data_IF_415972665255
#
_entry.id   IF_415972665255
#
_cell.length_a   1.000
_cell.length_b   1.000
_cell.length_c   1.000
_cell.angle_alpha   90.00
_cell.angle_beta   90.00
_cell.angle_gamma   90.00
#
_symmetry.space_group_name_H-M   'P 1'
#
loop_
_entity.id
_entity.type
_entity.pdbx_description
1 polymer ?
2 polymer ?
3 non-polymer ?
#
# COMPACT_ATOMS: atom_id res chain seq x y z
N UNK A 2 -11.78 27.15 10.53
CA UNK A 2 -11.75 25.74 10.91
C UNK A 2 -11.37 24.82 9.73
N UNK A 3 -12.02 24.96 8.56
CA UNK A 3 -11.65 24.09 7.44
C UNK A 3 -10.32 24.49 6.82
N UNK A 4 -9.89 25.75 6.94
CA UNK A 4 -8.58 26.20 6.50
C UNK A 4 -7.47 25.78 7.44
N UNK A 5 -7.83 24.98 8.45
CA UNK A 5 -6.86 24.38 9.34
C UNK A 5 -6.63 22.89 9.01
N UNK A 6 -7.64 22.20 8.48
CA UNK A 6 -7.45 20.80 8.10
C UNK A 6 -6.34 20.65 7.06
N UNK A 7 -6.16 21.63 6.18
CA UNK A 7 -5.04 21.62 5.26
C UNK A 7 -3.71 21.77 6.01
N UNK A 8 -3.66 22.69 6.98
CA UNK A 8 -2.46 22.85 7.77
C UNK A 8 -2.05 21.58 8.50
N UNK A 9 -3.04 20.76 8.88
CA UNK A 9 -2.74 19.44 9.39
C UNK A 9 -2.43 18.41 8.33
N UNK A 10 -2.93 18.63 7.10
CA UNK A 10 -2.66 17.70 6.01
C UNK A 10 -1.23 17.86 5.48
N UNK A 11 -0.76 19.10 5.36
CA UNK A 11 0.61 19.33 4.91
C UNK A 11 1.59 18.79 5.94
N UNK A 12 1.45 19.23 7.20
CA UNK A 12 2.38 18.83 8.26
C UNK A 12 2.45 17.32 8.42
N UNK A 13 1.31 16.64 8.27
CA UNK A 13 1.31 15.18 8.38
C UNK A 13 2.14 14.55 7.27
N UNK A 14 2.06 15.09 6.05
CA UNK A 14 2.93 14.61 4.98
C UNK A 14 4.36 15.09 5.18
N UNK A 15 4.55 16.26 5.79
CA UNK A 15 5.90 16.73 6.10
C UNK A 15 6.62 15.73 7.01
N UNK A 16 5.94 15.29 8.07
CA UNK A 16 6.53 14.31 8.97
C UNK A 16 6.71 12.98 8.26
N UNK A 17 5.71 12.53 7.51
CA UNK A 17 5.81 11.26 6.82
C UNK A 17 6.93 11.23 5.78
N UNK A 18 7.26 12.38 5.20
CA UNK A 18 8.33 12.44 4.22
C UNK A 18 9.71 12.40 4.90
N UNK A 19 9.89 13.16 5.97
CA UNK A 19 11.16 13.14 6.68
C UNK A 19 11.35 11.83 7.44
N UNK A 20 10.26 11.22 7.92
CA UNK A 20 10.38 9.89 8.50
C UNK A 20 10.74 8.85 7.45
N UNK A 21 10.35 9.09 6.19
CA UNK A 21 10.75 8.20 5.11
C UNK A 21 12.26 8.24 4.91
N UNK A 22 12.90 9.37 5.22
CA UNK A 22 14.35 9.44 5.21
C UNK A 22 14.95 8.55 6.30
N UNK A 23 14.20 8.29 7.37
CA UNK A 23 14.63 7.40 8.43
C UNK A 23 14.16 5.96 8.24
N UNK A 24 13.26 5.71 7.29
CA UNK A 24 12.71 4.38 7.11
C UNK A 24 13.75 3.38 6.60
N UNK A 25 14.83 3.86 5.99
CA UNK A 25 15.89 3.01 5.45
C UNK A 25 15.32 2.00 4.44
N UNK A 26 14.70 2.55 3.41
CA UNK A 26 14.08 1.72 2.38
C UNK A 26 12.93 0.87 2.89
N UNK A 27 12.19 1.36 3.88
CA UNK A 27 11.08 0.64 4.51
C UNK A 27 11.54 -0.68 5.10
N UNK A 28 12.81 -0.77 5.49
CA UNK A 28 13.36 -1.97 6.11
C UNK A 28 13.49 -1.83 7.62
N UNK A 29 13.15 -0.67 8.17
CA UNK A 29 13.30 -0.40 9.60
C UNK A 29 11.92 -0.22 10.21
N UNK A 30 11.55 -1.09 11.15
CA UNK A 30 10.27 -0.99 11.81
C UNK A 30 10.27 0.18 12.78
N UNK A 31 9.14 0.90 12.81
CA UNK A 31 8.81 2.11 13.56
C UNK A 31 8.88 3.33 12.64
N UNK A 32 9.96 3.55 11.87
CA UNK A 32 9.85 4.57 10.81
C UNK A 32 9.04 4.11 9.62
N UNK A 33 8.99 2.80 9.35
CA UNK A 33 8.17 2.30 8.26
C UNK A 33 6.68 2.43 8.59
N UNK A 34 6.30 2.11 9.82
CA UNK A 34 4.92 2.28 10.24
C UNK A 34 4.53 3.74 10.44
N UNK A 35 5.51 4.61 10.66
CA UNK A 35 5.21 6.00 10.94
C UNK A 35 4.71 6.77 9.72
N UNK A 36 5.36 6.56 8.56
CA UNK A 36 4.94 7.24 7.35
C UNK A 36 3.55 6.80 6.91
N UNK A 37 3.20 5.53 7.13
CA UNK A 37 1.87 5.05 6.76
C UNK A 37 0.81 5.73 7.62
N UNK A 38 1.05 5.86 8.93
CA UNK A 38 0.07 6.48 9.81
C UNK A 38 -0.14 7.94 9.43
N UNK A 39 0.96 8.67 9.22
CA UNK A 39 0.85 10.09 8.92
C UNK A 39 0.20 10.33 7.57
N UNK A 40 0.53 9.52 6.57
CA UNK A 40 -0.11 9.67 5.26
C UNK A 40 -1.59 9.32 5.32
N UNK A 41 -1.97 8.36 6.17
CA UNK A 41 -3.39 8.01 6.30
C UNK A 41 -4.16 9.13 6.97
N UNK A 42 -3.57 9.80 7.97
CA UNK A 42 -4.25 10.89 8.65
C UNK A 42 -4.34 12.13 7.76
N UNK A 43 -3.31 12.39 6.95
CA UNK A 43 -3.35 13.52 6.04
C UNK A 43 -4.41 13.33 4.97
N UNK A 44 -4.54 12.10 4.45
CA UNK A 44 -5.61 11.81 3.49
C UNK A 44 -6.98 12.09 4.08
N UNK A 45 -7.21 11.65 5.32
CA UNK A 45 -8.52 11.78 5.93
C UNK A 45 -8.86 13.23 6.23
N UNK A 46 -7.86 14.03 6.62
CA UNK A 46 -8.09 15.45 6.85
C UNK A 46 -8.17 16.23 5.55
N UNK A 47 -7.42 15.82 4.52
CA UNK A 47 -7.62 16.40 3.20
C UNK A 47 -9.00 16.03 2.66
N UNK A 48 -9.47 14.81 2.96
CA UNK A 48 -10.81 14.40 2.58
C UNK A 48 -11.89 15.26 3.20
N UNK A 49 -11.55 16.09 4.19
CA UNK A 49 -12.48 17.04 4.76
C UNK A 49 -12.32 18.45 4.21
N UNK A 50 -11.23 18.73 3.48
CA UNK A 50 -11.05 20.03 2.85
C UNK A 50 -11.57 20.07 1.43
N UNK A 51 -11.67 18.92 0.76
CA UNK A 51 -12.06 18.89 -0.64
C UNK A 51 -13.56 19.13 -0.81
N UNK A 52 -14.20 19.66 0.24
CA UNK A 52 -15.60 20.02 0.19
C UNK A 52 -15.81 21.53 0.26
N UNK A 53 -15.22 22.19 1.26
CA UNK A 53 -15.39 23.63 1.42
C UNK A 53 -14.45 24.41 0.49
N UNK A 54 -13.15 24.13 0.61
CA UNK A 54 -12.14 24.82 -0.19
C UNK A 54 -11.93 24.05 -1.49
N UNK A 55 -11.50 24.71 -2.59
CA UNK A 55 -11.38 23.99 -3.86
C UNK A 55 -10.12 23.15 -3.97
N UNK A 56 -9.59 23.05 -5.20
CA UNK A 56 -8.44 22.20 -5.47
C UNK A 56 -7.13 22.98 -5.46
N UNK A 57 -6.92 23.83 -6.46
CA UNK A 57 -5.64 24.51 -6.60
C UNK A 57 -5.29 25.38 -5.41
N UNK A 58 -6.29 26.01 -4.80
CA UNK A 58 -6.03 26.86 -3.63
C UNK A 58 -5.51 26.02 -2.47
N UNK A 59 -6.21 24.92 -2.17
CA UNK A 59 -5.77 24.05 -1.08
C UNK A 59 -4.50 23.28 -1.42
N UNK A 60 -4.19 23.12 -2.71
CA UNK A 60 -2.98 22.41 -3.11
C UNK A 60 -1.77 23.33 -3.22
N UNK A 61 -1.95 24.54 -3.78
CA UNK A 61 -0.84 25.48 -3.84
C UNK A 61 -0.40 25.91 -2.44
N UNK A 62 -1.35 26.00 -1.50
CA UNK A 62 -0.99 26.27 -0.11
C UNK A 62 -0.16 25.13 0.45
N UNK A 63 -0.56 23.89 0.16
CA UNK A 63 0.25 22.74 0.54
C UNK A 63 1.65 22.84 -0.06
N UNK A 64 1.72 22.92 -1.40
CA UNK A 64 3.02 22.92 -2.08
C UNK A 64 3.90 24.07 -1.60
N UNK A 65 3.31 25.21 -1.27
CA UNK A 65 4.08 26.32 -0.77
C UNK A 65 4.63 26.11 0.62
N UNK A 66 3.74 25.85 1.59
CA UNK A 66 4.20 25.65 2.96
C UNK A 66 4.94 24.33 3.11
N UNK A 67 4.59 23.32 2.30
CA UNK A 67 5.28 22.05 2.38
C UNK A 67 6.73 22.16 1.94
N UNK A 68 6.97 22.75 0.75
CA UNK A 68 8.33 22.94 0.27
C UNK A 68 9.12 23.87 1.17
N UNK A 69 8.43 24.71 1.94
CA UNK A 69 9.10 25.61 2.87
C UNK A 69 9.35 24.95 4.22
N UNK A 70 8.71 23.82 4.50
CA UNK A 70 8.86 23.12 5.77
C UNK A 70 9.72 21.87 5.67
N UNK A 71 9.46 20.99 4.69
CA UNK A 71 10.28 19.79 4.58
C UNK A 71 11.70 20.12 4.13
N UNK A 72 11.90 21.27 3.49
CA UNK A 72 13.25 21.69 3.15
C UNK A 72 13.96 22.26 4.37
N UNK A 73 13.22 22.92 5.27
CA UNK A 73 13.81 23.41 6.51
C UNK A 73 14.04 22.27 7.50
N UNK A 74 13.22 21.23 7.44
CA UNK A 74 13.45 20.00 8.20
C UNK A 74 14.42 19.06 7.49
N UNK A 75 15.29 19.59 6.61
CA UNK A 75 16.35 18.83 5.98
C UNK A 75 17.74 19.21 6.48
N UNK A 76 17.94 20.45 6.91
CA UNK A 76 19.19 20.85 7.53
C UNK A 76 19.22 20.59 9.02
N UNK A 77 18.08 20.77 9.70
CA UNK A 77 18.02 20.53 11.13
C UNK A 77 18.19 19.08 11.52
N UNK A 78 17.98 18.16 10.59
CA UNK A 78 18.07 16.74 10.89
C UNK A 78 19.34 16.06 10.36
N UNK A 79 20.07 16.70 9.44
CA UNK A 79 21.37 16.20 9.04
C UNK A 79 22.26 17.30 8.47
N UNK A 80 21.66 18.35 7.94
CA UNK A 80 22.43 19.43 7.36
C UNK A 80 22.33 19.49 5.85
N UNK A 81 23.20 18.74 5.17
CA UNK A 81 23.21 18.70 3.71
C UNK A 81 23.70 17.35 3.24
N UNK A 82 23.21 16.94 2.08
CA UNK A 82 23.72 15.77 1.35
C UNK A 82 24.34 16.14 0.02
N UNK A 83 23.78 17.13 -0.68
CA UNK A 83 24.28 17.58 -1.96
C UNK A 83 23.63 18.91 -2.28
N UNK A 84 24.34 19.76 -3.01
CA UNK A 84 23.82 21.04 -3.45
C UNK A 84 24.29 21.31 -4.87
N UNK A 85 23.48 22.07 -5.61
CA UNK A 85 23.67 22.28 -7.03
C UNK A 85 23.14 23.65 -7.40
N UNK A 86 23.61 24.24 -8.56
CA UNK A 86 23.38 25.65 -8.87
C UNK A 86 22.63 26.54 -7.88
N UNK A 87 21.32 26.66 -8.02
CA UNK A 87 20.58 27.71 -7.35
C UNK A 87 19.47 27.16 -6.46
N UNK A 88 19.27 27.82 -5.32
CA UNK A 88 18.04 27.64 -4.56
C UNK A 88 16.91 28.42 -5.22
N UNK A 89 17.24 29.48 -5.97
CA UNK A 89 16.26 30.25 -6.71
C UNK A 89 15.56 29.40 -7.76
N UNK A 90 16.18 28.29 -8.17
CA UNK A 90 15.49 27.35 -9.05
C UNK A 90 14.25 26.78 -8.39
N UNK A 91 14.34 26.47 -7.09
CA UNK A 91 13.17 26.04 -6.35
C UNK A 91 12.13 27.15 -6.29
N UNK A 92 12.58 28.40 -6.17
CA UNK A 92 11.66 29.53 -6.10
C UNK A 92 10.89 29.71 -7.40
N UNK A 93 11.54 29.48 -8.54
CA UNK A 93 10.86 29.65 -9.82
C UNK A 93 10.06 28.42 -10.23
N UNK A 94 10.39 27.24 -9.69
CA UNK A 94 9.49 26.09 -9.84
C UNK A 94 8.16 26.37 -9.16
N UNK A 95 8.22 26.86 -7.93
CA UNK A 95 7.00 27.27 -7.23
C UNK A 95 6.27 28.36 -7.98
N UNK A 96 7.02 29.32 -8.54
CA UNK A 96 6.39 30.35 -9.38
C UNK A 96 5.79 29.74 -10.64
N UNK A 97 6.40 28.69 -11.17
CA UNK A 97 5.83 28.02 -12.33
C UNK A 97 4.59 27.22 -11.97
N UNK A 98 4.57 26.63 -10.76
CA UNK A 98 3.39 25.91 -10.30
C UNK A 98 2.24 26.89 -10.05
N UNK A 99 2.56 28.10 -9.58
CA UNK A 99 1.51 29.03 -9.18
C UNK A 99 0.82 29.68 -10.37
N UNK A 100 1.41 29.64 -11.56
CA UNK A 100 0.84 30.30 -12.72
C UNK A 100 0.10 29.32 -13.63
N UNK A 101 -0.28 28.16 -13.12
CA UNK A 101 -1.15 27.24 -13.84
C UNK A 101 -2.31 26.84 -12.94
N UNK A 102 -2.08 26.87 -11.62
CA UNK A 102 -3.15 26.56 -10.67
C UNK A 102 -4.04 27.77 -10.44
N UNK A 103 -3.50 28.83 -9.84
CA UNK A 103 -4.28 30.02 -9.57
C UNK A 103 -4.70 30.71 -10.87
N UNK A 104 -3.75 30.91 -11.78
CA UNK A 104 -4.05 31.51 -13.07
C UNK A 104 -4.72 30.50 -14.00
N UNK B 2 27.86 -5.08 19.56
CA UNK B 2 26.88 -4.05 19.22
C UNK B 2 26.21 -4.35 17.89
N UNK B 3 25.88 -5.62 17.68
CA UNK B 3 25.23 -6.08 16.46
C UNK B 3 23.94 -6.81 16.80
N UNK B 4 23.12 -7.04 15.78
CA UNK B 4 21.83 -7.71 15.95
C UNK B 4 21.65 -8.73 14.82
N UNK B 5 20.97 -9.85 15.12
CA UNK B 5 20.39 -10.23 16.41
C UNK B 5 21.42 -10.76 17.40
N UNK B 6 20.96 -11.25 18.55
CA UNK B 6 21.85 -11.72 19.60
C UNK B 6 21.14 -12.80 20.41
N UNK B 7 21.94 -13.73 20.93
CA UNK B 7 21.48 -14.77 21.86
C UNK B 7 20.45 -15.69 21.20
N UNK B 8 20.95 -16.44 20.21
CA UNK B 8 20.12 -17.41 19.50
C UNK B 8 20.14 -18.72 20.28
N UNK B 9 18.99 -19.09 20.85
CA UNK B 9 18.88 -20.28 21.68
C UNK B 9 17.67 -21.09 21.25
N UNK B 10 17.69 -22.38 21.61
CA UNK B 10 16.60 -23.31 21.30
C UNK B 10 15.76 -23.47 22.56
N UNK B 11 14.54 -22.95 22.53
CA UNK B 11 13.64 -23.02 23.68
C UNK B 11 13.12 -24.44 23.84
N UNK B 12 12.19 -24.85 22.98
CA UNK B 12 11.61 -26.18 23.03
C UNK B 12 12.21 -27.05 21.93
N UNK B 13 12.27 -28.36 22.21
CA UNK B 13 12.83 -29.32 21.27
C UNK B 13 11.85 -30.47 21.08
N UNK B 14 12.01 -31.17 19.95
CA UNK B 14 11.14 -32.27 19.55
C UNK B 14 11.82 -33.02 18.40
N UNK B 15 11.71 -34.36 18.37
CA UNK B 15 12.32 -35.12 17.27
C UNK B 15 11.97 -34.62 15.87
N UNK B 16 10.87 -33.88 15.73
CA UNK B 16 10.43 -33.39 14.43
C UNK B 16 10.22 -31.89 14.39
N UNK B 17 10.63 -31.15 15.42
CA UNK B 17 10.41 -29.71 15.43
C UNK B 17 11.32 -29.05 16.45
N UNK B 18 11.68 -27.80 16.17
CA UNK B 18 12.52 -27.00 17.06
C UNK B 18 11.91 -25.62 17.23
N UNK B 19 11.86 -25.13 18.47
CA UNK B 19 11.38 -23.80 18.79
C UNK B 19 12.55 -22.97 19.29
N UNK B 20 12.86 -21.89 18.58
CA UNK B 20 14.02 -21.06 18.88
C UNK B 20 13.54 -19.64 19.19
N UNK B 21 14.47 -18.83 19.67
CA UNK B 21 14.19 -17.43 20.00
C UNK B 21 15.50 -16.66 19.99
N UNK B 22 15.41 -15.37 20.30
CA UNK B 22 16.58 -14.50 20.36
C UNK B 22 16.21 -13.23 21.11
N UNK B 23 17.24 -12.51 21.55
CA UNK B 23 17.09 -11.16 22.09
C UNK B 23 17.73 -10.23 21.08
N UNK B 24 16.94 -9.79 20.11
CA UNK B 24 17.40 -8.92 19.03
C UNK B 24 18.00 -7.63 19.58
N UNK B 25 17.15 -6.69 19.99
CA UNK B 25 17.64 -5.45 20.53
C UNK B 25 16.55 -4.51 21.00
N UNK B 26 16.83 -3.21 20.95
CA UNK B 26 15.91 -2.16 21.37
C UNK B 26 15.14 -1.62 20.17
N UNK B 27 14.37 -0.56 20.41
CA UNK B 27 13.44 -0.07 19.39
C UNK B 27 14.17 0.59 18.22
N UNK B 28 15.31 1.24 18.46
CA UNK B 28 16.00 1.91 17.36
C UNK B 28 16.57 0.93 16.35
N UNK B 29 16.82 -0.32 16.75
CA UNK B 29 17.22 -1.33 15.78
C UNK B 29 16.01 -1.95 15.11
N UNK B 30 15.13 -2.59 15.90
CA UNK B 30 13.91 -3.28 15.51
C UNK B 30 13.57 -3.20 14.02
N UNK B 31 13.80 -4.30 13.29
CA UNK B 31 13.65 -4.32 11.85
C UNK B 31 12.25 -4.80 11.47
N UNK B 32 11.97 -4.86 10.17
CA UNK B 32 10.65 -5.24 9.70
C UNK B 32 10.50 -6.74 9.43
N UNK B 33 11.59 -7.41 9.07
CA UNK B 33 11.51 -8.84 8.78
C UNK B 33 12.86 -9.50 9.02
N UNK B 34 12.85 -10.64 9.71
CA UNK B 34 14.02 -11.49 9.86
C UNK B 34 13.84 -12.72 8.98
N UNK B 35 14.91 -13.12 8.30
CA UNK B 35 14.93 -14.36 7.55
C UNK B 35 15.82 -15.37 8.26
N UNK B 36 15.33 -16.60 8.36
CA UNK B 36 15.96 -17.65 9.16
C UNK B 36 16.20 -18.87 8.28
N UNK B 37 17.41 -19.44 8.38
CA UNK B 37 17.83 -20.55 7.55
C UNK B 37 18.20 -21.73 8.43
N UNK B 38 17.72 -22.92 8.07
CA UNK B 38 18.05 -24.15 8.79
C UNK B 38 18.31 -25.27 7.80
N UNK B 39 19.31 -26.09 8.12
CA UNK B 39 19.65 -27.21 7.28
C UNK B 39 20.49 -28.22 8.04
N UNK B 40 21.01 -29.20 7.30
CA UNK B 40 21.82 -30.24 7.91
C UNK B 40 23.24 -29.75 8.16
N UNK B 41 23.90 -30.37 9.14
CA UNK B 41 25.26 -30.00 9.49
C UNK B 41 26.27 -30.61 8.53
N UNK B 42 25.98 -31.80 7.99
CA UNK B 42 26.92 -32.44 7.08
C UNK B 42 27.18 -31.61 5.83
N UNK B 43 26.13 -31.14 5.19
CA UNK B 43 26.27 -30.28 4.04
C UNK B 43 26.19 -31.00 2.71
N UNK B 44 25.23 -31.91 2.57
CA UNK B 44 24.99 -32.65 1.33
C UNK B 44 23.65 -32.27 0.72
N UNK B 45 23.23 -31.03 0.90
CA UNK B 45 21.92 -30.56 0.46
C UNK B 45 21.92 -29.05 0.52
N UNK B 46 20.92 -28.39 -0.08
CA UNK B 46 20.80 -26.94 0.07
C UNK B 46 20.39 -26.53 1.48
N UNK B 47 19.70 -25.40 1.61
CA UNK B 47 19.30 -24.88 2.91
C UNK B 47 17.90 -24.28 2.80
N UNK B 48 17.02 -24.67 3.72
CA UNK B 48 15.66 -24.15 3.75
C UNK B 48 15.65 -22.73 4.32
N UNK B 49 14.68 -21.94 3.88
CA UNK B 49 14.58 -20.55 4.27
C UNK B 49 13.12 -20.13 4.36
N UNK B 50 12.81 -19.28 5.34
CA UNK B 50 11.50 -18.67 5.45
C UNK B 50 11.65 -17.39 6.28
N UNK B 51 10.80 -16.42 5.99
CA UNK B 51 10.84 -15.13 6.66
C UNK B 51 9.81 -15.07 7.78
N UNK B 52 9.92 -14.01 8.58
CA UNK B 52 9.04 -13.80 9.73
C UNK B 52 9.05 -12.31 10.02
N UNK B 53 7.92 -11.71 10.42
CA UNK B 53 7.90 -10.27 10.71
C UNK B 53 8.89 -9.89 11.80
N UNK B 54 9.31 -8.62 11.75
CA UNK B 54 10.32 -8.07 12.61
C UNK B 54 9.87 -7.60 13.98
N UNK B 55 8.60 -7.81 14.32
CA UNK B 55 8.12 -7.52 15.66
C UNK B 55 8.06 -8.77 16.56
N UNK B 56 8.34 -9.94 16.00
CA UNK B 56 8.36 -11.18 16.77
C UNK B 56 9.79 -11.68 16.89
N UNK B 57 10.11 -12.27 18.05
CA UNK B 57 11.45 -12.76 18.32
C UNK B 57 11.53 -14.28 18.36
N UNK B 58 10.43 -14.98 18.14
CA UNK B 58 10.40 -16.44 18.16
C UNK B 58 10.04 -16.97 16.78
N UNK B 59 10.34 -18.25 16.56
CA UNK B 59 10.06 -18.90 15.30
C UNK B 59 9.98 -20.39 15.52
N UNK B 60 8.98 -21.02 14.91
CA UNK B 60 8.76 -22.46 15.03
C UNK B 60 9.14 -23.14 13.72
N UNK B 61 10.00 -24.15 13.81
CA UNK B 61 10.45 -24.93 12.67
C UNK B 61 9.92 -26.35 12.82
N UNK B 62 9.27 -26.86 11.79
CA UNK B 62 8.67 -28.19 11.81
C UNK B 62 9.20 -29.00 10.63
N UNK B 63 8.83 -30.29 10.62
CA UNK B 63 9.21 -31.17 9.54
C UNK B 63 10.66 -31.59 9.57
N UNK B 64 11.24 -31.77 10.74
CA UNK B 64 12.64 -32.17 10.88
C UNK B 64 12.73 -33.68 11.10
N UNK B 65 13.92 -34.22 10.83
CA UNK B 65 14.18 -35.64 11.00
C UNK B 65 14.87 -35.90 12.33
N UNK B 66 14.44 -36.93 13.06
CA UNK B 66 15.02 -37.19 14.38
C UNK B 66 16.41 -37.81 14.30
N UNK B 67 17.26 -37.44 15.26
CA UNK B 67 18.59 -38.00 15.37
C UNK B 67 19.67 -37.27 14.60
N UNK B 68 19.31 -36.32 13.74
CA UNK B 68 20.27 -35.62 12.89
C UNK B 68 20.57 -34.26 13.49
N UNK B 69 21.82 -33.83 13.37
CA UNK B 69 22.27 -32.53 13.87
C UNK B 69 22.04 -31.47 12.80
N UNK B 70 21.44 -30.35 13.20
CA UNK B 70 21.10 -29.28 12.28
C UNK B 70 21.84 -27.99 12.65
N UNK B 71 21.92 -27.09 11.69
CA UNK B 71 22.51 -25.76 11.87
C UNK B 71 21.44 -24.73 11.57
N UNK B 72 21.19 -23.84 12.54
CA UNK B 72 20.15 -22.83 12.42
C UNK B 72 20.81 -21.45 12.46
N UNK B 73 20.43 -20.59 11.51
CA UNK B 73 20.98 -19.25 11.40
C UNK B 73 19.85 -18.25 11.22
N UNK B 74 20.00 -17.08 11.85
CA UNK B 74 19.02 -16.00 11.76
C UNK B 74 19.72 -14.77 11.20
N UNK B 75 19.15 -14.21 10.14
CA UNK B 75 19.75 -13.09 9.42
C UNK B 75 18.99 -11.80 9.72
N UNK B 76 19.34 -10.75 8.98
CA UNK B 76 18.73 -9.43 9.03
C UNK B 76 18.39 -9.02 7.61
N UNK B 77 17.54 -7.99 7.45
CA UNK B 77 17.25 -7.51 6.08
C UNK B 77 18.50 -7.12 5.30
N UNK B 78 19.47 -6.49 5.94
CA UNK B 78 20.74 -6.15 5.32
C UNK B 78 21.88 -6.54 6.24
N UNK B 79 23.08 -6.59 5.67
CA UNK B 79 24.28 -6.90 6.43
C UNK B 79 24.76 -5.73 7.27
N UNK B 80 24.05 -4.60 7.25
CA UNK B 80 24.44 -3.43 8.02
C UNK B 80 24.12 -3.57 9.50
N UNK B 81 23.05 -4.32 9.83
CA UNK B 81 22.65 -4.46 11.22
C UNK B 81 23.62 -5.31 12.03
N UNK B 82 24.41 -6.15 11.37
CA UNK B 82 25.37 -6.97 12.06
C UNK B 82 25.52 -8.36 11.49
N UNK B 83 26.58 -9.07 11.88
CA UNK B 83 26.79 -10.42 11.39
C UNK B 83 25.71 -11.35 11.94
N UNK B 84 25.18 -12.26 11.12
CA UNK B 84 24.14 -13.17 11.60
C UNK B 84 24.67 -14.15 12.64
N UNK B 85 23.75 -14.71 13.40
CA UNK B 85 24.06 -15.66 14.47
C UNK B 85 23.63 -17.05 14.02
N UNK B 86 24.53 -18.02 14.18
CA UNK B 86 24.28 -19.40 13.79
C UNK B 86 24.60 -20.33 14.96
N UNK B 87 23.75 -21.34 15.15
CA UNK B 87 23.89 -22.29 16.24
C UNK B 87 23.75 -23.70 15.68
N UNK B 88 23.84 -24.68 16.58
CA UNK B 88 23.70 -26.09 16.24
C UNK B 88 22.81 -26.76 17.28
N UNK B 89 22.15 -27.84 16.86
CA UNK B 89 21.30 -28.60 17.77
C UNK B 89 21.03 -29.97 17.17
N UNK B 90 21.05 -31.00 18.02
CA UNK B 90 20.76 -32.36 17.62
C UNK B 90 19.41 -32.79 18.20
N UNK B 91 18.53 -33.25 17.33
CA UNK B 91 17.19 -33.67 17.76
C UNK B 91 17.18 -35.12 18.23
N UNK C 2 20.83 9.54 -12.52
CA UNK C 2 20.32 8.33 -11.87
C UNK C 2 19.23 8.58 -10.82
N UNK C 3 19.34 9.65 -10.01
CA UNK C 3 18.21 9.98 -9.12
C UNK C 3 16.99 10.53 -9.86
N UNK C 4 17.12 10.87 -11.14
CA UNK C 4 16.03 11.48 -11.88
C UNK C 4 15.18 10.48 -12.64
N UNK C 5 15.76 9.36 -13.06
CA UNK C 5 15.00 8.38 -13.84
C UNK C 5 13.86 7.80 -13.01
N UNK C 6 14.18 7.30 -11.83
CA UNK C 6 13.15 6.72 -10.97
C UNK C 6 12.42 7.76 -10.13
N UNK C 7 12.87 9.02 -10.16
CA UNK C 7 12.02 10.10 -9.67
C UNK C 7 10.92 10.40 -10.67
N UNK C 8 11.27 10.58 -11.94
CA UNK C 8 10.26 10.77 -12.96
C UNK C 8 9.40 9.53 -13.17
N UNK C 9 10.01 8.34 -13.08
CA UNK C 9 9.24 7.12 -13.15
C UNK C 9 8.27 6.97 -12.00
N UNK C 10 8.61 7.52 -10.83
CA UNK C 10 7.69 7.53 -9.71
C UNK C 10 6.61 8.59 -9.87
N UNK C 11 6.92 9.68 -10.57
CA UNK C 11 5.90 10.69 -10.87
C UNK C 11 4.84 10.10 -11.80
N UNK C 12 5.26 9.28 -12.77
CA UNK C 12 4.29 8.60 -13.62
C UNK C 12 3.41 7.65 -12.82
N UNK C 13 4.01 6.94 -11.86
CA UNK C 13 3.24 5.98 -11.05
C UNK C 13 2.20 6.70 -10.19
N UNK C 14 2.58 7.83 -9.60
CA UNK C 14 1.62 8.58 -8.79
C UNK C 14 0.53 9.19 -9.65
N UNK C 15 0.89 9.72 -10.82
CA UNK C 15 -0.10 10.32 -11.72
C UNK C 15 -1.08 9.26 -12.18
N UNK C 16 -0.58 8.11 -12.64
CA UNK C 16 -1.46 7.01 -13.02
C UNK C 16 -2.30 6.56 -11.83
N UNK C 17 -1.73 6.62 -10.62
CA UNK C 17 -2.49 6.21 -9.44
C UNK C 17 -3.67 7.11 -9.15
N UNK C 18 -3.48 8.42 -9.23
CA UNK C 18 -4.56 9.36 -8.92
C UNK C 18 -5.57 9.45 -10.06
N UNK C 19 -5.10 9.39 -11.31
CA UNK C 19 -6.04 9.39 -12.43
C UNK C 19 -6.87 8.11 -12.46
N UNK C 20 -6.28 6.98 -12.05
CA UNK C 20 -7.03 5.72 -12.00
C UNK C 20 -7.95 5.65 -10.79
N UNK C 21 -7.61 6.36 -9.72
CA UNK C 21 -8.54 6.50 -8.60
C UNK C 21 -9.81 7.22 -9.04
N UNK C 22 -9.70 8.12 -10.01
CA UNK C 22 -10.89 8.82 -10.51
C UNK C 22 -11.73 7.89 -11.39
N UNK C 23 -11.08 7.00 -12.14
CA UNK C 23 -11.83 6.06 -12.97
C UNK C 23 -12.65 5.11 -12.12
N UNK C 24 -11.99 4.38 -11.22
CA UNK C 24 -12.69 3.47 -10.32
C UNK C 24 -13.54 4.26 -9.32
N UNK C 25 -14.52 3.57 -8.73
CA UNK C 25 -15.36 4.18 -7.72
C UNK C 25 -14.65 4.15 -6.37
N UNK C 26 -15.40 3.92 -5.29
CA UNK C 26 -14.81 3.85 -3.97
C UNK C 26 -14.01 2.58 -3.75
N UNK C 27 -12.96 2.39 -4.56
CA UNK C 27 -12.16 1.17 -4.55
C UNK C 27 -13.02 -0.08 -4.75
N UNK C 28 -14.13 0.06 -5.49
CA UNK C 28 -15.05 -1.04 -5.69
C UNK C 28 -14.77 -1.82 -6.98
N UNK C 29 -14.50 -1.13 -8.08
CA UNK C 29 -14.14 -1.80 -9.31
C UNK C 29 -12.78 -2.46 -9.16
N UNK C 30 -12.75 -3.79 -9.27
CA UNK C 30 -11.59 -4.56 -8.82
C UNK C 30 -10.35 -4.24 -9.65
N UNK C 31 -10.41 -4.45 -10.96
CA UNK C 31 -9.22 -4.28 -11.80
C UNK C 31 -8.60 -2.90 -11.67
N UNK C 32 -9.36 -1.79 -11.75
CA UNK C 32 -8.73 -0.48 -11.53
C UNK C 32 -8.26 -0.25 -10.11
N UNK C 33 -8.97 -0.79 -9.11
CA UNK C 33 -8.57 -0.59 -7.72
C UNK C 33 -7.27 -1.32 -7.41
N UNK C 34 -7.14 -2.57 -7.87
CA UNK C 34 -5.87 -3.29 -7.72
C UNK C 34 -4.74 -2.56 -8.45
N UNK C 35 -5.06 -1.90 -9.56
CA UNK C 35 -4.05 -1.11 -10.24
C UNK C 35 -3.59 0.07 -9.41
N UNK C 36 -4.55 0.84 -8.86
CA UNK C 36 -4.20 2.00 -8.04
C UNK C 36 -3.35 1.58 -6.85
N UNK C 37 -3.66 0.44 -6.23
CA UNK C 37 -2.89 -0.04 -5.09
C UNK C 37 -1.44 -0.28 -5.49
N UNK C 38 -1.22 -0.80 -6.70
CA UNK C 38 0.13 -1.18 -7.11
C UNK C 38 1.00 0.05 -7.36
N UNK C 39 0.45 1.07 -8.03
CA UNK C 39 1.27 2.22 -8.40
C UNK C 39 1.56 3.14 -7.22
N UNK C 40 0.67 3.20 -6.22
CA UNK C 40 1.03 3.99 -5.03
C UNK C 40 1.96 3.20 -4.12
N UNK C 41 1.90 1.87 -4.17
CA UNK C 41 2.92 1.07 -3.47
C UNK C 41 4.27 1.23 -4.15
N UNK C 42 4.30 1.26 -5.49
CA UNK C 42 5.55 1.45 -6.21
C UNK C 42 6.07 2.88 -6.02
N UNK C 43 5.18 3.86 -6.01
CA UNK C 43 5.60 5.24 -5.79
C UNK C 43 6.18 5.43 -4.40
N UNK C 44 5.57 4.81 -3.40
CA UNK C 44 6.12 4.89 -2.04
C UNK C 44 7.51 4.28 -1.96
N UNK C 45 7.77 3.23 -2.75
CA UNK C 45 9.07 2.57 -2.76
C UNK C 45 10.05 3.22 -3.72
N UNK C 46 9.56 3.95 -4.73
CA UNK C 46 10.47 4.68 -5.62
C UNK C 46 10.83 6.05 -5.04
N UNK C 47 9.92 6.71 -4.33
CA UNK C 47 10.24 7.97 -3.70
C UNK C 47 11.19 7.77 -2.51
N UNK C 48 10.99 6.70 -1.75
CA UNK C 48 11.85 6.43 -0.61
C UNK C 48 13.28 6.13 -1.04
N UNK C 49 13.45 5.52 -2.22
CA UNK C 49 14.78 5.18 -2.69
C UNK C 49 15.47 6.35 -3.39
N UNK C 50 14.71 7.30 -3.92
CA UNK C 50 15.27 8.49 -4.55
C UNK C 50 15.42 9.65 -3.58
N UNK C 51 15.14 9.43 -2.30
CA UNK C 51 15.26 10.49 -1.30
C UNK C 51 16.61 10.52 -0.61
N UNK C 52 17.33 9.40 -0.58
CA UNK C 52 18.64 9.36 0.08
C UNK C 52 19.69 10.17 -0.68
N UNK C 53 19.50 10.38 -1.98
CA UNK C 53 20.47 11.14 -2.78
C UNK C 53 20.06 12.60 -2.89
N UNK C 54 18.86 12.85 -3.42
CA UNK C 54 18.34 14.20 -3.60
C UNK C 54 17.89 14.73 -2.25
N UNK C 55 18.22 15.97 -1.88
CA UNK C 55 17.72 16.54 -0.62
C UNK C 55 16.20 16.53 -0.58
N UNK C 56 15.67 16.56 0.65
CA UNK C 56 14.23 16.40 0.84
C UNK C 56 13.44 17.49 0.13
N UNK C 57 13.81 18.75 0.36
CA UNK C 57 13.10 19.86 -0.25
C UNK C 57 13.28 19.97 -1.75
N UNK C 58 14.37 19.40 -2.28
CA UNK C 58 14.61 19.49 -3.72
C UNK C 58 13.64 18.59 -4.48
N UNK C 59 13.53 17.32 -4.05
CA UNK C 59 12.63 16.38 -4.70
C UNK C 59 11.16 16.74 -4.49
N UNK C 60 10.87 17.69 -3.60
CA UNK C 60 9.48 18.08 -3.36
C UNK C 60 8.92 18.90 -4.52
N UNK C 61 9.65 19.95 -4.90
CA UNK C 61 9.17 20.84 -5.96
C UNK C 61 9.15 20.13 -7.31
N UNK C 62 10.20 19.39 -7.63
CA UNK C 62 10.31 18.74 -8.93
C UNK C 62 9.15 17.78 -9.14
N UNK C 63 8.81 17.00 -8.11
CA UNK C 63 7.68 16.09 -8.21
C UNK C 63 6.37 16.85 -8.39
N UNK C 64 6.14 17.86 -7.54
CA UNK C 64 4.90 18.63 -7.62
C UNK C 64 4.77 19.32 -8.97
N UNK C 65 5.88 19.83 -9.50
CA UNK C 65 5.86 20.49 -10.80
C UNK C 65 5.63 19.53 -11.94
N UNK C 66 6.52 18.54 -12.08
CA UNK C 66 6.42 17.58 -13.19
C UNK C 66 5.09 16.83 -13.12
N UNK C 67 4.60 16.56 -11.91
CA UNK C 67 3.33 15.90 -11.73
C UNK C 67 2.19 16.66 -12.38
N UNK C 68 1.95 17.90 -11.94
CA UNK C 68 0.89 18.70 -12.52
C UNK C 68 1.19 19.01 -13.99
N UNK C 69 2.47 19.12 -14.34
CA UNK C 69 2.84 19.19 -15.75
C UNK C 69 2.31 17.97 -16.49
N UNK C 70 2.60 16.77 -15.97
CA UNK C 70 2.12 15.55 -16.61
C UNK C 70 0.62 15.35 -16.39
N UNK C 71 0.06 15.93 -15.32
CA UNK C 71 -1.38 15.83 -15.10
C UNK C 71 -2.14 16.69 -16.09
N UNK C 72 -1.75 17.96 -16.22
CA UNK C 72 -2.39 18.84 -17.19
C UNK C 72 -2.06 18.42 -18.62
N UNK C 73 -0.89 17.81 -18.84
CA UNK C 73 -0.57 17.28 -20.15
C UNK C 73 -1.45 16.09 -20.50
N UNK C 74 -1.71 15.23 -19.52
CA UNK C 74 -2.60 14.10 -19.75
C UNK C 74 -4.07 14.52 -19.76
N UNK C 75 -4.40 15.62 -19.06
CA UNK C 75 -5.76 16.14 -19.09
C UNK C 75 -6.17 16.54 -20.50
N UNK C 76 -5.43 17.49 -21.09
CA UNK C 76 -5.67 17.88 -22.47
C UNK C 76 -5.34 16.76 -23.45
N UNK C 77 -4.57 15.76 -23.02
CA UNK C 77 -4.15 14.68 -23.89
C UNK C 77 -5.27 13.95 -24.57
N UNK C 78 -6.09 13.23 -23.79
CA UNK C 78 -7.21 12.51 -24.39
C UNK C 78 -8.44 12.46 -23.47
N UNK C 79 -8.51 13.32 -22.46
CA UNK C 79 -9.72 13.43 -21.64
C UNK C 79 -10.48 14.69 -22.01
N UNK C 80 -10.55 15.64 -21.09
CA UNK C 80 -11.14 16.93 -21.35
C UNK C 80 -10.12 17.93 -21.84
N UNK C 81 -10.49 19.21 -21.75
CA UNK C 81 -9.59 20.30 -22.13
C UNK C 81 -9.88 21.56 -21.33
N UNK C 84 -9.16 27.29 -16.57
CA UNK C 84 -8.40 28.52 -16.59
C UNK C 84 -6.98 28.31 -17.12
N UNK C 85 -6.84 28.27 -18.44
CA UNK C 85 -5.56 28.10 -19.08
C UNK C 85 -5.02 29.47 -19.50
N UNK C 86 -4.06 30.03 -18.76
CA UNK C 86 -3.45 31.30 -19.21
C UNK C 86 -2.64 31.08 -20.48
N UNK C 87 -1.78 30.06 -20.44
CA UNK C 87 -1.00 29.59 -21.57
C UNK C 87 -0.18 28.39 -21.11
N UNK C 88 0.67 27.87 -21.99
CA UNK C 88 1.61 26.82 -21.59
C UNK C 88 2.84 27.51 -20.99
N UNK C 89 2.73 28.81 -20.73
CA UNK C 89 3.81 29.55 -20.10
C UNK C 89 4.08 29.04 -18.69
N UNK C 90 3.04 28.53 -18.02
CA UNK C 90 3.23 27.96 -16.70
C UNK C 90 3.92 26.60 -16.74
N UNK C 91 3.62 25.81 -17.77
CA UNK C 91 4.33 24.54 -17.95
C UNK C 91 5.80 24.79 -18.24
N UNK C 92 6.09 25.74 -19.13
CA UNK C 92 7.48 26.08 -19.43
C UNK C 92 8.19 26.73 -18.24
N UNK C 93 7.44 27.34 -17.33
CA UNK C 93 8.06 27.91 -16.14
C UNK C 93 8.46 26.82 -15.16
N UNK C 94 7.63 25.78 -15.02
CA UNK C 94 8.06 24.60 -14.26
C UNK C 94 9.26 23.95 -14.92
N UNK C 95 9.22 23.84 -16.26
CA UNK C 95 10.35 23.26 -16.99
C UNK C 95 11.63 24.05 -16.73
N UNK C 96 11.53 25.38 -16.67
CA UNK C 96 12.73 26.21 -16.51
C UNK C 96 13.41 25.93 -15.18
N UNK C 97 12.64 25.85 -14.10
CA UNK C 97 13.23 25.65 -12.79
C UNK C 97 13.73 24.22 -12.57
N UNK C 98 13.00 23.24 -13.11
CA UNK C 98 13.45 21.85 -13.05
C UNK C 98 14.80 21.70 -13.77
N UNK C 99 15.05 22.54 -14.78
CA UNK C 99 16.32 22.46 -15.50
C UNK C 99 17.47 23.00 -14.66
N UNK C 100 17.29 24.15 -14.01
CA UNK C 100 18.40 24.79 -13.30
C UNK C 100 18.61 24.24 -11.91
N UNK C 101 17.79 23.28 -11.48
CA UNK C 101 18.14 22.44 -10.33
C UNK C 101 18.70 21.10 -10.77
N UNK C 102 18.54 20.74 -12.05
CA UNK C 102 18.98 19.45 -12.57
C UNK C 102 20.51 19.39 -12.59
N UNK C 103 21.05 18.41 -13.32
CA UNK C 103 22.48 18.23 -13.45
C UNK C 103 23.18 19.49 -13.97
N UNK D 3 -27.93 -4.06 -12.80
CA UNK D 3 -27.05 -4.57 -13.83
C UNK D 3 -26.30 -5.82 -13.35
N UNK D 4 -25.51 -5.65 -12.29
CA UNK D 4 -24.74 -6.74 -11.73
C UNK D 4 -25.08 -6.90 -10.25
N UNK D 5 -25.21 -8.13 -9.72
CA UNK D 5 -25.07 -9.40 -10.45
C UNK D 5 -26.29 -9.70 -11.33
N UNK D 6 -26.22 -10.77 -12.11
CA UNK D 6 -27.30 -11.15 -13.00
C UNK D 6 -27.35 -12.66 -13.10
N UNK D 7 -28.56 -13.19 -13.30
CA UNK D 7 -28.80 -14.61 -13.50
C UNK D 7 -28.34 -15.44 -12.31
N UNK D 8 -29.15 -15.46 -11.25
CA UNK D 8 -28.88 -16.27 -10.07
C UNK D 8 -29.69 -17.55 -10.15
N UNK D 9 -28.99 -18.70 -10.19
CA UNK D 9 -29.66 -20.00 -10.27
C UNK D 9 -28.83 -21.01 -9.49
N UNK D 10 -29.48 -22.13 -9.17
CA UNK D 10 -28.87 -23.21 -8.39
C UNK D 10 -28.48 -24.31 -9.36
N UNK D 11 -27.19 -24.66 -9.38
CA UNK D 11 -26.67 -25.68 -10.28
C UNK D 11 -26.95 -27.05 -9.68
N UNK D 12 -26.16 -27.44 -8.68
CA UNK D 12 -26.34 -28.72 -8.00
C UNK D 12 -27.20 -28.53 -6.75
N UNK D 13 -27.95 -29.57 -6.41
CA UNK D 13 -28.88 -29.49 -5.28
C UNK D 13 -28.91 -30.83 -4.56
N UNK D 14 -28.48 -30.82 -3.30
CA UNK D 14 -28.52 -31.91 -2.34
C UNK D 14 -29.47 -31.53 -1.20
N UNK D 15 -30.22 -32.49 -0.62
CA UNK D 15 -31.13 -32.15 0.48
C UNK D 15 -30.56 -31.22 1.56
N UNK D 16 -29.24 -31.20 1.73
CA UNK D 16 -28.61 -30.38 2.76
C UNK D 16 -27.64 -29.35 2.20
N UNK D 17 -27.67 -29.08 0.90
CA UNK D 17 -26.74 -28.12 0.32
C UNK D 17 -27.24 -27.63 -1.02
N UNK D 18 -26.82 -26.41 -1.38
CA UNK D 18 -27.19 -25.79 -2.64
C UNK D 18 -25.97 -25.09 -3.23
N UNK D 19 -25.62 -25.46 -4.45
CA UNK D 19 -24.50 -24.83 -5.17
C UNK D 19 -25.07 -23.82 -6.16
N UNK D 20 -24.87 -22.53 -5.86
CA UNK D 20 -25.43 -21.46 -6.66
C UNK D 20 -24.34 -20.85 -7.53
N UNK D 21 -24.75 -20.14 -8.57
CA UNK D 21 -23.83 -19.46 -9.47
C UNK D 21 -24.49 -18.19 -9.99
N UNK D 22 -23.70 -17.39 -10.70
CA UNK D 22 -24.18 -16.11 -11.22
C UNK D 22 -23.26 -15.64 -12.33
N UNK D 23 -23.78 -14.73 -13.14
CA UNK D 23 -22.98 -14.01 -14.14
C UNK D 23 -22.55 -12.71 -13.51
N UNK D 24 -21.31 -12.68 -12.99
CA UNK D 24 -20.83 -11.50 -12.27
C UNK D 24 -20.83 -10.27 -13.18
N UNK D 25 -20.24 -10.39 -14.37
CA UNK D 25 -20.19 -9.27 -15.28
C UNK D 25 -19.29 -9.52 -16.47
N UNK D 26 -18.46 -8.54 -16.81
CA UNK D 26 -17.60 -8.61 -17.99
C UNK D 26 -16.26 -7.98 -17.67
N UNK D 27 -15.19 -8.77 -17.82
CA UNK D 27 -13.79 -8.35 -17.69
C UNK D 27 -13.57 -7.24 -16.66
N UNK D 28 -13.81 -5.99 -17.07
CA UNK D 28 -13.37 -4.84 -16.29
C UNK D 28 -14.41 -4.35 -15.30
N UNK D 29 -15.68 -4.69 -15.49
CA UNK D 29 -16.74 -4.23 -14.60
C UNK D 29 -16.96 -5.14 -13.41
N UNK D 30 -15.98 -5.99 -13.09
CA UNK D 30 -16.08 -6.84 -11.91
C UNK D 30 -16.08 -6.00 -10.64
N UNK D 31 -16.86 -6.43 -9.65
CA UNK D 31 -16.81 -5.81 -8.34
C UNK D 31 -15.75 -6.54 -7.52
N UNK D 32 -15.50 -6.07 -6.31
CA UNK D 32 -14.51 -6.70 -5.45
C UNK D 32 -15.07 -7.87 -4.65
N UNK D 33 -16.36 -7.86 -4.35
CA UNK D 33 -16.94 -8.91 -3.54
C UNK D 33 -18.45 -8.92 -3.71
N UNK D 34 -19.04 -10.09 -3.56
CA UNK D 34 -20.48 -10.26 -3.45
C UNK D 34 -20.81 -10.87 -2.10
N UNK D 35 -22.00 -10.58 -1.58
CA UNK D 35 -22.46 -11.18 -0.35
C UNK D 35 -23.74 -11.96 -0.61
N UNK D 36 -23.83 -13.13 0.01
CA UNK D 36 -24.89 -14.09 -0.26
C UNK D 36 -25.70 -14.27 1.01
N UNK D 37 -27.03 -14.23 0.88
CA UNK D 37 -27.95 -14.35 2.01
C UNK D 37 -28.92 -15.48 1.72
N UNK D 38 -28.81 -16.57 2.49
CA UNK D 38 -29.73 -17.69 2.39
C UNK D 38 -30.40 -17.92 3.75
N UNK D 39 -31.72 -18.00 3.75
CA UNK D 39 -32.48 -18.21 4.96
C UNK D 39 -33.80 -18.85 4.64
N UNK D 40 -34.52 -19.24 5.70
CA UNK D 40 -35.80 -19.90 5.52
C UNK D 40 -36.80 -18.96 4.84
N UNK D 41 -37.65 -19.53 3.99
CA UNK D 41 -38.62 -18.74 3.25
C UNK D 41 -39.71 -18.18 4.16
N UNK D 42 -39.84 -18.70 5.37
CA UNK D 42 -40.82 -18.19 6.31
C UNK D 42 -40.35 -16.97 7.05
N UNK D 43 -39.62 -17.17 8.16
CA UNK D 43 -39.11 -16.06 8.93
C UNK D 43 -39.15 -16.28 10.42
N UNK D 44 -39.10 -17.56 10.84
CA UNK D 44 -39.13 -17.86 12.27
C UNK D 44 -37.81 -17.54 12.95
N UNK D 45 -36.74 -17.40 12.19
CA UNK D 45 -35.41 -17.13 12.71
C UNK D 45 -34.69 -16.21 11.73
N UNK D 46 -33.60 -15.56 12.17
CA UNK D 46 -32.83 -14.71 11.25
C UNK D 46 -32.19 -15.49 10.10
N UNK D 47 -31.44 -14.78 9.26
CA UNK D 47 -30.86 -15.37 8.06
C UNK D 47 -29.36 -15.55 8.24
N UNK D 48 -28.78 -16.37 7.37
CA UNK D 48 -27.35 -16.60 7.34
C UNK D 48 -26.74 -15.89 6.15
N UNK D 49 -25.49 -15.46 6.30
CA UNK D 49 -24.88 -14.58 5.32
C UNK D 49 -23.38 -14.84 5.22
N UNK D 50 -22.85 -14.79 4.01
CA UNK D 50 -21.42 -14.89 3.77
C UNK D 50 -21.08 -14.08 2.53
N UNK D 51 -19.78 -13.88 2.32
CA UNK D 51 -19.28 -13.11 1.18
C UNK D 51 -18.33 -13.96 0.35
N UNK D 52 -18.17 -13.55 -0.91
CA UNK D 52 -17.32 -14.24 -1.88
C UNK D 52 -16.52 -13.21 -2.66
N UNK D 53 -15.24 -13.45 -2.94
CA UNK D 53 -14.46 -12.49 -3.73
C UNK D 53 -15.09 -12.21 -5.09
N UNK D 54 -14.64 -11.11 -5.69
CA UNK D 54 -15.30 -10.62 -6.91
C UNK D 54 -15.03 -11.45 -8.14
N UNK D 55 -13.86 -12.10 -8.20
CA UNK D 55 -13.52 -12.88 -9.38
C UNK D 55 -14.25 -14.21 -9.46
N UNK D 56 -14.73 -14.74 -8.33
CA UNK D 56 -15.41 -16.02 -8.32
C UNK D 56 -16.87 -15.86 -8.73
N UNK D 57 -17.34 -16.79 -9.56
CA UNK D 57 -18.70 -16.76 -10.09
C UNK D 57 -19.58 -17.88 -9.52
N UNK D 58 -19.07 -18.64 -8.56
CA UNK D 58 -19.84 -19.71 -7.93
C UNK D 58 -19.65 -19.64 -6.42
N UNK D 59 -20.58 -20.26 -5.70
CA UNK D 59 -20.54 -20.30 -4.24
C UNK D 59 -21.42 -21.45 -3.76
N UNK D 60 -20.91 -22.22 -2.81
CA UNK D 60 -21.63 -23.36 -2.25
C UNK D 60 -22.27 -22.97 -0.92
N UNK D 61 -23.48 -23.47 -0.70
CA UNK D 61 -24.25 -23.21 0.52
C UNK D 61 -24.48 -24.55 1.20
N UNK D 62 -23.86 -24.75 2.36
CA UNK D 62 -23.93 -26.02 3.07
C UNK D 62 -24.67 -25.86 4.39
N UNK D 63 -24.94 -26.98 5.03
CA UNK D 63 -25.60 -27.00 6.32
C UNK D 63 -27.05 -26.57 6.27
N UNK D 64 -27.83 -27.20 5.40
CA UNK D 64 -29.24 -26.88 5.22
C UNK D 64 -30.11 -28.04 5.70
N UNK D 65 -31.39 -27.75 5.92
CA UNK D 65 -32.33 -28.79 6.31
C UNK D 65 -33.08 -29.33 5.11
N UNK D 66 -33.31 -30.64 5.04
CA UNK D 66 -33.95 -31.22 3.86
C UNK D 66 -35.44 -30.88 3.81
N UNK D 67 -35.90 -30.50 2.61
CA UNK D 67 -37.29 -30.22 2.36
C UNK D 67 -37.71 -28.78 2.52
N UNK D 68 -36.97 -27.99 3.28
CA UNK D 68 -37.36 -26.61 3.55
C UNK D 68 -37.05 -25.75 2.33
N UNK D 69 -37.93 -24.78 2.05
CA UNK D 69 -37.73 -23.84 0.97
C UNK D 69 -36.91 -22.66 1.47
N UNK D 70 -35.92 -22.25 0.69
CA UNK D 70 -35.02 -21.17 1.07
C UNK D 70 -35.10 -20.04 0.06
N UNK D 71 -34.71 -18.84 0.51
CA UNK D 71 -34.64 -17.65 -0.33
C UNK D 71 -33.19 -17.19 -0.36
N UNK D 72 -32.57 -17.27 -1.54
CA UNK D 72 -31.16 -16.93 -1.71
C UNK D 72 -31.07 -15.59 -2.42
N UNK D 73 -30.34 -14.65 -1.83
CA UNK D 73 -30.18 -13.30 -2.37
C UNK D 73 -28.69 -12.96 -2.43
N UNK D 74 -28.29 -12.34 -3.54
CA UNK D 74 -26.90 -11.95 -3.76
C UNK D 74 -26.86 -10.44 -3.92
N UNK D 75 -26.13 -9.76 -3.04
CA UNK D 75 -25.99 -8.32 -3.07
C UNK D 75 -24.63 -7.92 -3.63
N UNK D 76 -24.62 -6.85 -4.43
CA UNK D 76 -23.39 -6.23 -4.87
C UNK D 76 -22.76 -5.48 -3.69
N UNK D 77 -21.53 -4.96 -3.84
CA UNK D 77 -20.97 -4.12 -2.77
C UNK D 77 -21.89 -2.96 -2.40
N UNK D 78 -22.49 -2.30 -3.39
CA UNK D 78 -23.51 -1.29 -3.15
C UNK D 78 -24.73 -1.57 -4.03
N UNK D 79 -25.69 -0.65 -4.05
CA UNK D 79 -26.90 -0.78 -4.86
C UNK D 79 -26.94 0.26 -5.98
N UNK D 80 -25.81 0.86 -6.31
CA UNK D 80 -25.74 1.87 -7.36
C UNK D 80 -25.53 1.27 -8.75
N UNK D 81 -25.50 -0.07 -8.86
CA UNK D 81 -25.30 -0.73 -10.14
C UNK D 81 -26.35 -1.82 -10.38
N UNK D 82 -27.47 -1.77 -9.66
CA UNK D 82 -28.53 -2.74 -9.86
C UNK D 82 -29.06 -3.32 -8.56
N UNK D 83 -30.34 -3.68 -8.58
CA UNK D 83 -30.96 -4.27 -7.40
C UNK D 83 -30.43 -5.69 -7.18
N UNK D 84 -30.39 -6.14 -5.92
CA UNK D 84 -29.91 -7.51 -5.64
C UNK D 84 -30.89 -8.55 -6.15
N UNK D 85 -30.35 -9.56 -6.83
CA UNK D 85 -31.18 -10.62 -7.38
C UNK D 85 -31.47 -11.65 -6.30
N UNK D 86 -32.74 -12.04 -6.18
CA UNK D 86 -33.18 -13.01 -5.19
C UNK D 86 -34.06 -14.07 -5.85
N UNK D 87 -33.82 -15.32 -5.50
CA UNK D 87 -34.57 -16.45 -6.05
C UNK D 87 -35.04 -17.34 -4.90
N UNK D 88 -35.74 -18.42 -5.27
CA UNK D 88 -36.25 -19.40 -4.32
C UNK D 88 -35.94 -20.79 -4.81
N UNK D 89 -35.75 -21.71 -3.86
CA UNK D 89 -35.49 -23.10 -4.20
C UNK D 89 -35.93 -23.98 -3.03
N UNK D 90 -36.37 -25.19 -3.37
CA UNK D 90 -36.79 -26.18 -2.39
C UNK D 90 -35.90 -27.41 -2.54
N UNK D 91 -35.18 -27.75 -1.47
CA UNK D 91 -34.25 -28.88 -1.49
C UNK D 91 -34.98 -30.21 -1.62
#
# INVERSE_FOLDING_TARGET
>A
MNPYIYLGGAILAEVIGTTLMKFSNGFTRLIPSMGTIICYCASFWLLAQTLAYIPTGIAYAIWSGVGIVLISLLSWGFFGQRLDLPAIIGMMLICAGVLIINLLSRSTPH
>B
VSSVPTKLEVVAATPTSLLISWDAGHWWEWVTYYRITYGETGGNSPVQEFTVPGYSSTATISGLKPGVDYTITVYAPTSDYGSPISINYRT
>C
MNPYIYLGGAILAEVIGTTLMKFSNGFTRLIPSMGTIICYCASFWLLAQTLAYIPTGIAYAIWSGVGIVLISLLSWGFFGQRLDLPAIIGMMLICAGVLIINLLSRSTPH
>D
VSSVPTKLEVVAATPTSLLISWDAGHWWEWVTYYRITYGETGGNSPVQEFTVPGYSSTATISGLKPGVDYTITVYAPTSDYGSPISINYRT
#
